data_IF_302755144242
#
_entry.id   IF_302755144242
#
_cell.length_a   1.000
_cell.length_b   1.000
_cell.length_c   1.000
_cell.angle_alpha   90.00
_cell.angle_beta   90.00
_cell.angle_gamma   90.00
#
_symmetry.space_group_name_H-M   'P 1'
#
loop_
_entity.id
_entity.type
_entity.pdbx_description
1 polymer ?
#
# COMPACT_ATOMS: atom_id res chain seq x y z
N UNK A 1 18.70 6.96 -3.38
CA UNK A 1 16.83 6.71 -2.85
C UNK A 1 17.25 5.11 -3.19
N UNK A 2 16.95 4.26 -4.28
CA UNK A 2 17.09 3.01 -4.59
C UNK A 2 17.88 2.01 -2.71
N UNK A 3 19.03 2.22 -3.03
CA UNK A 3 20.14 1.90 -2.26
C UNK A 3 19.51 2.07 -0.70
N UNK A 4 18.82 3.64 -0.18
CA UNK A 4 18.10 3.67 1.14
C UNK A 4 16.98 2.75 0.91
N UNK A 5 16.33 2.85 0.10
CA UNK A 5 14.80 1.85 0.15
C UNK A 5 15.59 0.04 0.44
N UNK A 6 16.53 -0.19 -0.36
CA UNK A 6 17.05 -1.12 0.16
C UNK A 6 17.26 -1.74 1.64
N UNK A 7 18.03 -0.60 2.09
CA UNK A 7 18.60 -0.90 3.60
C UNK A 7 17.30 -0.88 4.10
N UNK A 8 16.19 0.61 3.68
CA UNK A 8 14.86 0.14 4.66
C UNK A 8 14.54 -1.43 4.61
N UNK A 9 14.43 -1.88 3.30
CA UNK A 9 13.88 -3.16 3.51
C UNK A 9 14.46 -4.44 4.15
N UNK A 10 15.36 -3.80 4.54
CA UNK A 10 16.55 -4.65 5.36
C UNK A 10 16.36 -4.55 7.02
N UNK A 11 16.48 -3.49 7.39
CA UNK A 11 16.15 -3.12 8.81
C UNK A 11 14.63 -3.06 9.30
N UNK A 12 13.68 -2.81 8.70
CA UNK A 12 12.42 -3.07 8.76
C UNK A 12 11.27 -3.74 8.21
N UNK A 13 10.71 -4.68 8.65
CA UNK A 13 9.56 -5.38 7.92
C UNK A 13 8.78 -5.07 7.26
N UNK A 14 8.22 -3.96 6.88
CA UNK A 14 6.71 -3.39 7.47
C UNK A 14 5.93 -3.47 5.90
N UNK A 15 6.86 -3.13 4.68
CA UNK A 15 6.41 -3.16 3.47
C UNK A 15 6.88 -4.79 2.30
N UNK A 16 7.84 -4.93 3.17
CA UNK A 16 8.11 -6.58 2.85
C UNK A 16 7.13 -7.44 2.72
N UNK A 17 6.29 -7.56 4.38
CA UNK A 17 5.51 -8.35 5.02
C UNK A 17 4.25 -7.44 4.49
N UNK A 18 3.82 -6.43 4.04
CA UNK A 18 2.39 -6.24 2.94
C UNK A 18 2.45 -6.87 1.61
N UNK A 19 3.85 -7.12 1.21
CA UNK A 19 4.24 -7.29 -0.25
C UNK A 19 3.77 -8.78 0.22
N UNK A 20 4.38 -9.66 0.82
CA UNK A 20 4.43 -11.30 1.07
C UNK A 20 2.78 -11.05 1.57
N UNK A 21 1.85 -10.69 1.98
CA UNK A 21 0.70 -11.07 2.56
C UNK A 21 -0.97 -11.43 0.93
N UNK A 22 -0.32 -9.52 0.56
CA UNK A 22 -0.65 -9.07 -0.60
C UNK A 22 -0.82 -10.10 -1.55
N UNK A 23 0.78 -10.17 -1.53
CA UNK A 23 1.13 -11.18 -2.72
C UNK A 23 0.58 -12.99 -2.81
N UNK A 24 0.69 -13.24 -1.80
CA UNK A 24 -0.31 -14.74 -1.00
C UNK A 24 -1.26 -14.74 -1.16
N UNK A 25 -2.23 -13.53 -1.13
CA UNK A 25 -3.72 -13.20 -1.33
C UNK A 25 -3.99 -13.75 -2.56
N UNK A 26 -3.16 -12.83 -3.57
CA UNK A 26 -3.52 -12.56 -4.82
C UNK A 26 -2.95 -13.68 -6.04
N UNK A 27 -2.44 -14.95 -5.47
CA UNK A 27 -1.72 -16.00 -5.50
C UNK A 27 -2.93 -16.77 -5.04
N UNK A 28 -3.82 -16.81 -4.09
CA UNK A 28 -4.77 -18.25 -3.80
C UNK A 28 -6.14 -17.75 -4.55
N UNK A 29 -6.20 -16.81 -4.90
CA UNK A 29 -7.42 -16.11 -5.31
C UNK A 29 -7.30 -16.46 -6.72
N UNK A 30 -6.09 -16.08 -7.71
CA UNK A 30 -6.03 -16.23 -8.85
C UNK A 30 -5.59 -17.74 -9.41
N UNK A 31 -5.27 -18.51 -8.43
CA UNK A 31 -4.68 -20.59 -8.61
C UNK A 31 -5.18 -21.03 -10.15
N UNK A 32 -6.36 -20.81 -10.66
CA UNK A 32 -6.94 -20.90 -11.63
C UNK A 32 -7.52 -19.83 -12.61
N UNK A 33 -7.34 -18.45 -12.12
CA UNK A 33 -7.49 -17.70 -13.47
C UNK A 33 -6.95 -17.57 -14.31
N UNK A 34 -7.42 -17.53 -15.45
CA UNK A 34 -6.83 -17.59 -17.09
C UNK A 34 -6.19 -15.96 -17.26
N UNK A 35 -7.09 -14.97 -16.78
CA UNK A 35 -6.58 -14.13 -16.68
C UNK A 35 -6.88 -13.09 -15.92
N UNK A 36 -5.81 -12.46 -15.32
CA UNK A 36 -5.96 -11.47 -13.72
C UNK A 36 -5.79 -10.11 -14.02
N UNK A 37 -6.20 -9.06 -13.32
CA UNK A 37 -6.40 -7.89 -13.68
C UNK A 37 -6.03 -6.85 -12.32
N UNK A 38 -4.97 -6.43 -12.16
CA UNK A 38 -4.69 -5.81 -10.93
C UNK A 38 -4.70 -4.18 -11.08
N UNK A 39 -5.49 -3.81 -10.08
CA UNK A 39 -5.68 -2.08 -10.47
C UNK A 39 -4.56 -1.54 -8.70
N UNK A 40 -3.66 -1.23 -9.15
CA UNK A 40 -3.02 -0.73 -8.11
C UNK A 40 -3.36 0.91 -7.53
N UNK A 41 -3.62 1.29 -7.01
CA UNK A 41 -3.39 2.53 -6.34
C UNK A 41 -2.60 3.17 -5.38
N UNK A 42 -1.32 3.86 -6.26
CA UNK A 42 0.00 4.30 -5.67
C UNK A 42 0.82 3.72 -5.74
N UNK A 43 1.00 2.73 -7.52
CA UNK A 43 1.80 1.83 -7.77
C UNK A 43 3.43 2.28 -7.48
N UNK A 44 3.59 4.11 -7.73
CA UNK A 44 4.88 4.16 -6.93
C UNK A 44 5.88 3.63 -8.46
N UNK A 45 7.09 2.92 -7.25
CA UNK A 45 7.91 2.64 -8.58
C UNK A 45 7.51 0.70 -8.75
N UNK A 46 6.69 0.72 -8.13
CA UNK A 46 5.91 -0.70 -8.89
C UNK A 46 6.67 -2.12 -8.02
N UNK A 47 7.17 -1.95 -7.19
CA UNK A 47 8.24 -2.62 -6.23
C UNK A 47 7.68 -4.17 -5.98
N UNK A 48 6.86 -3.71 -5.66
CA UNK A 48 5.91 -5.21 -5.35
C UNK A 48 5.50 -6.21 -6.34
N UNK A 49 5.18 -6.22 -7.66
CA UNK A 49 4.75 -6.78 -8.16
C UNK A 49 6.25 -7.84 -8.91
N UNK A 50 7.61 -7.43 -9.50
CA UNK A 50 8.15 -8.28 -9.74
C UNK A 50 8.16 -9.75 -9.29
N UNK A 51 8.37 -9.61 -7.50
CA UNK A 51 7.82 -10.62 -6.97
C UNK A 51 6.55 -11.83 -7.04
N UNK A 52 5.71 -10.55 -7.25
CA UNK A 52 4.19 -11.87 -8.10
C UNK A 52 4.31 -12.35 -9.57
N UNK A 53 4.86 -11.09 -9.96
CA UNK A 53 5.44 -12.20 -11.68
C UNK A 53 6.03 -13.34 -11.54
N UNK A 54 7.26 -13.53 -10.68
CA UNK A 54 8.36 -14.41 -10.72
C UNK A 54 7.40 -16.00 -10.11
N UNK A 55 5.90 -15.48 -9.39
CA UNK A 55 5.68 -16.44 -8.81
C UNK A 55 4.26 -17.72 -9.77
N UNK A 56 3.97 -16.78 -10.42
CA UNK A 56 3.19 -16.71 -11.95
C UNK A 56 3.44 -17.11 -13.06
N UNK A 57 4.96 -17.17 -13.05
CA UNK A 57 5.67 -17.68 -13.95
C UNK A 57 5.67 -19.25 -13.59
N UNK A 58 5.72 -19.77 -12.56
CA UNK A 58 6.09 -20.78 -11.79
C UNK A 58 4.79 -21.77 -11.74
N UNK A 59 3.59 -20.71 -11.82
CA UNK A 59 2.35 -21.33 -11.44
C UNK A 59 2.03 -22.92 -12.36
N UNK A 60 1.50 -23.84 -11.80
CA UNK A 60 1.15 -25.00 -12.48
C UNK A 60 0.32 -24.56 -13.34
N UNK A 61 0.20 -25.28 -14.75
CA UNK A 61 -0.26 -24.97 -15.90
C UNK A 61 -0.30 -23.55 -16.67
N UNK A 62 1.30 -22.72 -16.22
CA UNK A 62 0.93 -21.77 -16.71
C UNK A 62 0.69 -20.68 -15.94
N UNK A 63 1.73 -19.46 -16.45
CA UNK A 63 0.90 -18.21 -15.74
C UNK A 63 0.11 -17.49 -16.53
N UNK A 64 -0.78 -16.58 -15.78
CA UNK A 64 -2.38 -16.16 -16.79
C UNK A 64 -2.08 -15.15 -17.57
N UNK A 65 -2.80 -14.26 -18.53
CA UNK A 65 -2.47 -12.97 -18.74
C UNK A 65 -2.44 -12.31 -17.79
N UNK A 66 -1.66 -11.49 -17.43
CA UNK A 66 -1.64 -10.97 -16.42
C UNK A 66 -1.40 -9.10 -16.62
N UNK A 67 -2.65 -8.49 -16.28
CA UNK A 67 -2.61 -6.72 -16.41
C UNK A 67 -2.58 -6.40 -15.05
N UNK A 68 -2.11 -5.18 -15.50
CA UNK A 68 -1.88 -4.23 -14.70
C UNK A 68 -1.87 -2.93 -14.48
N UNK A 69 -3.10 -2.27 -13.68
CA UNK A 69 -3.34 -0.21 -14.23
C UNK A 69 -2.75 0.20 -12.85
N UNK A 70 -1.64 0.74 -13.32
CA UNK A 70 -1.06 1.13 -12.67
C UNK A 70 -1.54 2.91 -11.94
N UNK A 71 -1.98 3.09 -11.07
CA UNK A 71 -2.43 4.51 -11.20
C UNK A 71 -1.45 5.28 -10.18
N UNK A 72 -0.98 6.54 -10.37
CA UNK A 72 -0.31 7.43 -9.11
C UNK A 72 -0.80 8.89 -9.25
N UNK A 73 -0.31 9.48 -8.65
CA UNK A 73 -0.62 11.17 -8.53
C UNK A 73 0.48 11.36 -9.54
N UNK A 74 0.31 12.25 -10.81
CA UNK A 74 1.06 13.10 -11.43
C UNK A 74 2.42 13.58 -10.98
N UNK A 75 3.60 13.38 -11.65
CA UNK A 75 5.23 14.11 -11.09
C UNK A 75 4.38 15.89 -11.05
N UNK A 76 5.06 16.48 -10.15
CA UNK A 76 5.65 17.99 -10.40
C UNK A 76 6.14 18.10 -11.56
N UNK A 77 6.71 19.31 -12.54
CA UNK A 77 7.28 19.47 -13.38
C UNK A 77 6.85 19.01 -14.95
N UNK A 78 7.64 19.10 -15.69
CA UNK A 78 7.32 19.05 -17.25
C UNK A 78 7.29 17.23 -17.89
N UNK A 79 7.46 16.54 -16.67
CA UNK A 79 7.30 15.11 -17.16
C UNK A 79 6.50 14.33 -16.08
N UNK A 80 4.88 14.53 -15.90
CA UNK A 80 4.05 14.36 -15.12
C UNK A 80 3.78 12.75 -15.31
N UNK A 81 4.01 12.21 -16.58
CA UNK A 81 3.48 10.90 -16.49
C UNK A 81 5.22 9.95 -16.25
N UNK A 82 6.18 10.42 -16.56
CA UNK A 82 7.43 9.53 -16.23
C UNK A 82 7.78 8.25 -15.69
N UNK A 83 7.52 8.72 -14.42
CA UNK A 83 7.24 7.38 -13.06
C UNK A 83 6.86 6.76 -13.42
N UNK A 84 5.69 6.79 -13.75
CA UNK A 84 4.38 5.97 -13.98
C UNK A 84 4.24 4.88 -15.49
N UNK A 85 5.44 5.90 -16.63
CA UNK A 85 5.62 5.10 -17.89
C UNK A 85 7.00 4.11 -17.57
N UNK A 86 7.62 4.67 -17.21
CA UNK A 86 9.09 3.79 -16.73
C UNK A 86 8.67 2.98 -15.96
N UNK A 87 7.69 2.45 -14.68
CA UNK A 87 7.43 2.03 -14.00
C UNK A 87 6.42 0.91 -14.70
N UNK A 88 5.85 1.13 -15.88
CA UNK A 88 5.17 -0.14 -16.62
C UNK A 88 6.26 -0.79 -17.40
N UNK A 89 7.00 0.39 -18.47
CA UNK A 89 8.14 -0.47 -18.64
C UNK A 89 9.55 -1.29 -18.61
N UNK A 90 9.65 -1.46 -16.94
CA UNK A 90 10.45 -2.06 -16.19
C UNK A 90 9.20 -3.27 -15.91
N UNK A 91 8.33 -3.44 -15.57
CA UNK A 91 7.31 -4.26 -15.39
C UNK A 91 7.35 -5.29 -16.89
N UNK A 92 7.23 -4.95 -17.64
CA UNK A 92 6.66 -5.45 -19.03
C UNK A 92 8.04 -6.15 -19.11
N UNK A 93 9.53 -5.57 -19.12
CA UNK A 93 10.70 -5.89 -19.31
C UNK A 93 10.94 -7.39 -18.34
N UNK A 94 10.68 -7.01 -16.91
CA UNK A 94 10.77 -8.27 -16.33
C UNK A 94 9.69 -9.77 -16.31
N UNK A 95 8.67 -9.23 -16.98
CA UNK A 95 7.17 -10.16 -17.16
C UNK A 95 7.84 -10.88 -18.42
N UNK A 96 8.35 -10.14 -19.35
CA UNK A 96 8.82 -10.93 -20.98
C UNK A 96 9.99 -12.00 -20.71
N UNK A 97 11.23 -11.41 -20.27
CA UNK A 97 11.91 -12.15 -19.02
C UNK A 97 12.07 -13.48 -18.59
N UNK A 98 10.44 -13.76 -17.99
CA UNK A 98 10.29 -14.72 -17.62
C UNK A 98 8.81 -15.38 -18.23
N UNK A 99 8.53 -14.80 -19.55
CA UNK A 99 7.37 -15.69 -20.16
C UNK A 99 6.23 -15.43 -19.44
N UNK A 100 5.71 -14.48 -19.21
CA UNK A 100 4.11 -13.87 -18.32
C UNK A 100 3.77 -12.91 -19.63
N UNK A 101 2.79 -13.58 -19.70
CA UNK A 101 1.84 -12.59 -20.88
C UNK A 101 1.28 -11.13 -19.99
N UNK A 102 1.40 -9.69 -20.49
CA UNK A 102 1.67 -8.98 -19.23
C UNK A 102 0.87 -7.87 -20.28
N UNK A 103 0.39 -7.05 -20.08
CA UNK A 103 -0.02 -5.87 -19.85
C UNK A 103 -0.17 -4.99 -19.19
N UNK A 104 0.22 -3.47 -19.49
CA UNK A 104 0.36 -2.27 -18.73
C UNK A 104 -0.70 -1.22 -19.08
N UNK A 105 -1.12 -0.24 -18.30
CA UNK A 105 -2.00 0.44 -18.15
C UNK A 105 -1.32 1.56 -16.93
N UNK A 106 -0.60 2.79 -17.28
CA UNK A 106 -0.63 3.31 -16.42
C UNK A 106 -1.66 4.68 -16.58
N UNK A 107 -2.06 5.17 -15.79
CA UNK A 107 -3.02 6.07 -15.55
C UNK A 107 -2.43 7.22 -14.11
N UNK A 108 -1.93 8.55 -14.37
CA UNK A 108 -1.55 9.66 -14.14
C UNK A 108 -2.73 10.94 -13.62
N UNK A 109 -3.21 10.62 -12.39
CA UNK A 109 -4.17 11.32 -12.63
C UNK A 109 -4.38 11.11 -10.49
N UNK A 110 -5.25 11.84 -10.46
CA UNK A 110 -5.81 12.44 -8.70
C UNK A 110 -6.62 10.75 -8.48
N UNK A 111 -6.36 10.43 -7.41
CA UNK A 111 -7.08 9.07 -7.31
C UNK A 111 -8.51 9.03 -7.38
N UNK A 112 -9.31 9.96 -6.51
CA UNK A 112 -10.68 10.50 -6.43
C UNK A 112 -11.63 10.88 -7.95
N UNK A 113 -10.50 11.26 -9.05
CA UNK A 113 -11.32 11.25 -10.31
C UNK A 113 -11.09 10.51 -10.87
N UNK A 114 -10.68 9.24 -10.70
CA UNK A 114 -10.67 7.93 -11.48
C UNK A 114 -12.00 7.01 -11.17
N UNK A 115 -12.62 7.29 -12.87
CA UNK A 115 -13.86 6.46 -13.22
C UNK A 115 -13.43 4.96 -13.25
N UNK A 116 -14.88 4.27 -13.10
CA UNK A 116 -15.14 2.62 -13.32
C UNK A 116 -14.69 2.51 -15.24
N UNK A 117 -14.88 3.43 -16.17
CA UNK A 117 -14.63 3.31 -17.29
C UNK A 117 -12.78 3.43 -17.77
N UNK A 118 -12.24 4.46 -16.79
CA UNK A 118 -10.91 4.42 -17.19
C UNK A 118 -10.24 3.24 -16.69
N UNK A 119 -10.76 2.43 -16.13
CA UNK A 119 -9.79 0.92 -15.66
C UNK A 119 -9.66 -0.14 -16.75
N UNK A 120 -10.88 0.31 -17.08
CA UNK A 120 -11.25 -0.69 -18.62
C UNK A 120 -10.76 -2.04 -17.86
N UNK A 121 -11.96 -2.65 -17.12
CA UNK A 121 -11.94 -3.88 -16.82
C UNK A 121 -13.06 -5.16 -17.74
N UNK A 122 -12.01 -5.90 -18.13
CA UNK A 122 -12.84 -6.55 -18.95
C UNK A 122 -13.98 -8.05 -18.04
N UNK A 123 -14.66 -8.57 -19.23
CA UNK A 123 -15.85 -9.58 -18.40
C UNK A 123 -15.11 -10.69 -18.20
N UNK A 124 -13.64 -11.34 -18.33
CA UNK A 124 -13.23 -12.65 -18.12
C UNK A 124 -12.13 -12.50 -17.18
N UNK A 125 -11.97 -11.37 -16.35
CA UNK A 125 -10.27 -11.45 -15.71
C UNK A 125 -10.94 -11.09 -13.97
N UNK A 126 -10.36 -12.12 -13.44
CA UNK A 126 -10.08 -11.89 -11.61
C UNK A 126 -9.25 -10.89 -11.77
N UNK A 127 -10.23 -9.81 -11.32
CA UNK A 127 -9.81 -8.07 -10.67
C UNK A 127 -9.40 -8.07 -9.08
N UNK A 128 -8.55 -7.62 -8.89
CA UNK A 128 -7.96 -7.57 -7.65
C UNK A 128 -7.67 -6.19 -7.16
N UNK A 129 -8.31 -5.17 -6.24
CA UNK A 129 -7.92 -3.91 -5.84
C UNK A 129 -6.92 -4.15 -5.12
N UNK A 130 -5.58 -3.28 -5.37
CA UNK A 130 -4.23 -2.95 -4.21
C UNK A 130 -4.15 -1.70 -4.00
N UNK A 131 -4.18 -1.17 -2.84
CA UNK A 131 -3.71 0.02 -2.17
C UNK A 131 -3.13 0.08 -0.59
N UNK A 132 -1.77 -0.03 -0.76
CA UNK A 132 -0.41 -0.14 0.23
C UNK A 132 -0.20 1.67 0.62
N UNK A 133 -0.81 2.06 1.93
CA UNK A 133 -0.11 3.14 2.66
C UNK A 133 -0.56 4.60 1.79
N UNK A 134 -1.44 4.51 0.89
CA UNK A 134 -2.01 5.89 0.02
C UNK A 134 -2.84 6.41 -0.01
N UNK A 135 -3.28 6.05 1.25
CA UNK A 135 -4.94 6.23 1.09
C UNK A 135 -5.03 7.76 2.09
N UNK A 136 -3.86 7.69 3.14
CA UNK A 136 -3.84 8.82 3.62
C UNK A 136 -3.29 10.08 3.20
N UNK A 137 -3.01 10.13 1.75
CA UNK A 137 -2.89 11.39 1.06
C UNK A 137 -3.85 11.46 -0.06
N UNK A 138 -5.29 11.01 -0.01
CA UNK A 138 -6.87 11.54 0.07
C UNK A 138 -7.04 13.10 1.02
N UNK A 139 -7.27 13.86 0.89
CA UNK A 139 -8.24 14.50 1.87
C UNK A 139 -9.41 14.37 2.63
N UNK A 140 -9.36 14.75 3.44
CA UNK A 140 -10.43 13.79 4.71
C UNK A 140 -11.74 15.49 4.96
N UNK A 141 -12.30 14.84 5.54
CA UNK A 141 -13.83 15.41 6.06
C UNK A 141 -13.34 17.01 6.51
N UNK A 142 -12.02 17.22 6.70
CA UNK A 142 -11.61 18.19 7.56
C UNK A 142 -11.65 19.73 6.69
N UNK A 143 -11.55 18.88 5.43
CA UNK A 143 -11.12 19.95 4.13
C UNK A 143 -12.56 19.90 3.19
N UNK A 144 -13.03 19.04 2.90
CA UNK A 144 -14.32 18.68 2.09
C UNK A 144 -15.58 18.03 2.72
N UNK A 145 -16.77 18.24 2.20
CA UNK A 145 -17.70 17.36 2.65
C UNK A 145 -17.81 16.75 1.65
N UNK A 146 -17.82 16.64 0.57
CA UNK A 146 -17.42 15.04 0.48
C UNK A 146 -16.26 14.75 0.14
N UNK A 147 -15.82 13.76 1.06
CA UNK A 147 -14.88 12.97 1.46
C UNK A 147 -14.38 11.97 -0.11
N UNK A 148 -13.09 12.82 -0.46
CA UNK A 148 -12.41 11.84 -2.04
C UNK A 148 -11.82 10.69 -1.65
N UNK A 149 -11.67 10.14 -0.33
CA UNK A 149 -11.75 8.32 0.69
C UNK A 149 -12.90 7.97 0.00
N UNK A 150 -14.15 8.25 0.20
CA UNK A 150 -15.27 7.76 0.02
C UNK A 150 -15.56 7.50 -1.53
N UNK A 151 -15.12 8.26 -2.43
CA UNK A 151 -15.24 8.56 -3.98
C UNK A 151 -14.50 7.63 -4.73
N UNK A 152 -13.30 7.28 -3.85
CA UNK A 152 -12.10 6.35 -4.05
C UNK A 152 -12.76 4.83 -3.72
N UNK A 153 -13.40 4.75 -2.55
CA UNK A 153 -13.64 3.79 -1.77
C UNK A 153 -14.83 2.95 -2.84
N UNK A 154 -15.73 4.06 -3.09
CA UNK A 154 -17.23 3.97 -4.00
C UNK A 154 -17.04 3.52 -5.53
N UNK A 155 -15.56 3.81 -6.15
CA UNK A 155 -15.09 3.65 -7.32
C UNK A 155 -14.46 1.87 -7.38
N UNK A 156 -13.50 2.08 -6.09
CA UNK A 156 -13.39 0.80 -5.81
C UNK A 156 -14.64 -0.83 -5.95
N UNK A 157 -15.43 -0.42 -5.15
CA UNK A 157 -16.92 -0.98 -4.86
C UNK A 157 -17.14 -1.30 -6.27
N UNK A 158 -17.87 -0.31 -7.50
CA UNK A 158 -18.26 -0.35 -8.51
C UNK A 158 -17.66 -0.82 -9.32
N UNK A 159 -16.16 -0.90 -9.30
CA UNK A 159 -15.73 -2.21 -10.27
C UNK A 159 -15.45 -3.76 -9.41
N UNK A 160 -16.22 -3.89 -8.95
CA UNK A 160 -16.21 -5.54 -7.78
C UNK A 160 -15.38 -6.23 -8.16
N UNK A 161 -14.34 -5.93 -7.53
CA UNK A 161 -12.97 -6.67 -7.64
C UNK A 161 -13.47 -8.04 -6.76
N UNK A 162 -12.90 -8.97 -6.97
CA UNK A 162 -12.56 -10.55 -6.15
C UNK A 162 -12.09 -10.43 -4.83
N UNK A 163 -10.98 -9.41 -4.42
CA UNK A 163 -10.72 -8.75 -3.58
C UNK A 163 -10.03 -7.00 -3.83
N UNK A 164 -9.91 -6.51 -2.68
CA UNK A 164 -9.71 -5.36 -2.26
C UNK A 164 -8.88 -5.41 -1.40
N UNK A 165 -7.48 -5.09 -1.67
CA UNK A 165 -6.39 -5.27 -0.31
C UNK A 165 -5.56 -4.28 0.62
N UNK A 166 -6.05 -3.71 1.22
CA UNK A 166 -6.43 -2.15 2.18
C UNK A 166 -4.96 -2.10 3.01
N UNK A 167 -3.87 -1.79 2.77
CA UNK A 167 -2.53 -1.30 3.72
C UNK A 167 -3.14 0.05 3.82
N UNK A 168 -2.81 0.76 5.49
CA UNK A 168 -2.96 1.56 5.78
C UNK A 168 -1.38 1.88 7.09
N UNK A 169 -1.36 3.63 7.00
CA UNK A 169 -0.60 3.90 7.93
C UNK A 169 -1.30 4.38 9.24
N UNK A 170 -1.02 3.56 10.05
CA UNK A 170 -1.81 3.74 11.35
C UNK A 170 -1.46 4.97 12.03
N UNK A 171 -2.52 5.90 12.43
CA UNK A 171 -2.06 6.87 12.77
C UNK A 171 -3.47 7.78 13.56
N UNK A 172 -3.22 8.87 14.26
CA UNK A 172 -4.49 9.70 14.51
C UNK A 172 -3.81 10.80 14.56
N UNK A 173 -2.89 11.22 13.57
CA UNK A 173 -2.70 12.89 13.66
C UNK A 173 -3.13 13.36 12.03
N UNK A 174 -4.43 13.56 12.04
CA UNK A 174 -5.11 13.41 10.55
C UNK A 174 -5.96 15.16 11.18
N UNK A 175 -6.22 15.05 12.80
CA UNK A 175 -6.88 15.55 13.36
C UNK A 175 -6.41 17.20 12.71
N UNK A 176 -7.84 18.53 13.36
CA UNK A 176 -7.39 19.51 12.66
C UNK A 176 -6.88 20.18 13.60
N UNK A 177 -6.62 19.68 15.36
CA UNK A 177 -6.45 20.91 16.09
C UNK A 177 -4.58 20.29 15.86
N UNK A 178 -3.81 21.75 15.83
CA UNK A 178 -1.85 21.61 15.71
C UNK A 178 -1.83 21.01 17.52
N UNK A 179 -2.06 21.28 18.69
CA UNK A 179 -1.08 20.68 19.73
C UNK A 179 -1.28 18.93 19.65
N UNK A 180 -2.45 18.29 19.54
CA UNK A 180 -3.04 17.01 19.44
C UNK A 180 -2.44 16.37 18.67
N UNK A 181 -2.38 17.12 17.70
CA UNK A 181 -1.54 16.60 15.41
C UNK A 181 -0.28 16.22 15.63
N UNK A 182 0.69 17.33 16.84
CA UNK A 182 1.80 18.00 17.01
C UNK A 182 2.44 16.05 17.54
N UNK A 183 1.44 16.28 18.92
CA UNK A 183 2.17 15.54 19.94
C UNK A 183 2.20 13.62 19.79
N UNK A 184 0.93 13.54 18.47
CA UNK A 184 0.64 11.59 17.83
C UNK A 184 1.72 12.35 16.99
N UNK A 185 2.13 12.73 16.32
CA UNK A 185 3.20 12.70 15.04
C UNK A 185 4.19 12.48 15.83
N UNK A 186 4.54 13.19 16.67
CA UNK A 186 5.81 13.36 17.28
C UNK A 186 6.11 11.75 17.71
N UNK A 187 5.28 11.20 18.58
CA UNK A 187 5.01 9.65 18.80
C UNK A 187 4.94 8.52 18.02
N UNK A 188 4.56 9.28 16.57
CA UNK A 188 4.72 8.47 15.36
C UNK A 188 5.90 8.08 15.11
N UNK A 189 6.70 9.38 14.68
CA UNK A 189 7.99 9.40 13.78
C UNK A 189 9.39 9.44 15.22
N UNK A 190 8.73 9.31 16.31
CA UNK A 190 9.96 8.95 17.26
C UNK A 190 10.32 7.60 17.23
N UNK A 191 8.86 7.12 17.04
CA UNK A 191 9.02 5.07 16.92
C UNK A 191 9.80 4.86 15.48
N UNK A 192 9.68 5.59 14.73
CA UNK A 192 10.56 5.27 13.48
C UNK A 192 11.77 5.83 13.46
N UNK A 193 12.34 6.62 14.22
CA UNK A 193 13.70 7.05 14.42
C UNK A 193 14.28 6.13 15.40
N UNK A 194 13.63 5.98 16.20
CA UNK A 194 14.12 4.65 17.14
C UNK A 194 14.26 3.22 16.73
N UNK A 195 13.53 3.06 15.83
CA UNK A 195 13.83 1.79 14.86
C UNK A 195 14.93 1.28 14.04
N UNK A 196 14.78 3.08 13.67
CA UNK A 196 16.49 2.69 12.52
C UNK A 196 17.63 3.13 13.96
N UNK A 197 17.78 3.76 14.80
CA UNK A 197 18.57 3.95 15.40
C UNK A 197 19.07 2.54 16.38
N UNK A 198 18.30 1.44 16.20
CA UNK A 198 18.66 0.28 16.89
C UNK A 198 18.86 -0.68 16.02
N UNK A 199 18.39 -1.19 14.85
CA UNK A 199 18.47 -1.43 13.76
C UNK A 199 19.71 -1.14 12.30
N UNK A 200 19.85 0.15 12.60
CA UNK A 200 20.72 1.01 11.18
C UNK A 200 21.97 1.19 12.08
N UNK A 201 23.61 1.49 11.32
CA UNK A 201 24.39 1.93 12.20
C UNK A 201 24.04 3.73 11.94
N UNK A 202 24.96 4.58 12.58
CA UNK A 202 24.44 5.96 12.79
C UNK A 202 24.92 6.63 11.51
N UNK A 203 26.36 6.22 11.12
CA UNK A 203 27.10 6.85 10.32
C UNK A 203 27.18 6.13 8.75
N UNK A 204 26.23 5.44 8.56
CA UNK A 204 25.26 5.05 7.16
C UNK A 204 24.44 6.15 6.32
N UNK A 205 25.65 6.40 5.64
CA UNK A 205 24.49 7.70 4.05
C UNK A 205 23.34 6.83 4.00
N UNK A 206 22.74 6.34 3.53
CA UNK A 206 21.71 5.49 3.28
C UNK A 206 20.58 5.66 4.20
N UNK A 207 20.83 5.51 5.70
CA UNK A 207 20.15 5.90 7.08
C UNK A 207 19.26 7.12 7.12
N UNK A 208 20.54 8.25 7.04
CA UNK A 208 20.72 10.13 6.66
C UNK A 208 19.26 10.27 5.45
N UNK A 209 19.12 9.14 4.44
CA UNK A 209 18.37 9.50 3.51
C UNK A 209 17.11 8.85 3.76
N UNK A 210 17.10 7.86 4.18
CA UNK A 210 15.27 7.54 4.87
C UNK A 210 15.15 8.45 5.86
N UNK A 211 16.14 9.16 6.47
CA UNK A 211 15.37 9.72 8.37
C UNK A 211 14.65 10.92 7.52
N UNK A 212 15.37 11.77 6.65
CA UNK A 212 15.26 12.72 5.74
C UNK A 212 14.36 12.56 5.12
N UNK A 213 14.72 12.09 3.81
CA UNK A 213 13.52 12.22 2.71
C UNK A 213 12.60 10.83 2.77
N UNK A 214 12.60 10.13 3.65
CA UNK A 214 11.05 9.22 3.65
C UNK A 214 10.63 9.64 4.71
N UNK A 215 10.98 9.73 6.33
CA UNK A 215 10.30 10.63 7.57
C UNK A 215 10.10 11.84 7.90
N UNK A 216 11.43 12.67 7.85
CA UNK A 216 11.52 13.92 7.66
C UNK A 216 10.37 15.38 7.18
N UNK A 217 10.19 14.69 5.69
CA UNK A 217 9.21 15.05 4.75
C UNK A 217 7.64 15.31 5.10
N UNK A 218 7.27 13.32 5.65
CA UNK A 218 5.97 13.17 5.98
C UNK A 218 5.61 14.20 7.46
N UNK A 219 6.89 13.71 8.47
CA UNK A 219 6.78 14.92 9.43
C UNK A 219 6.46 15.95 9.24
N UNK A 220 7.57 17.01 8.16
CA UNK A 220 7.40 18.14 8.37
C UNK A 220 5.92 18.50 7.46
N UNK A 221 5.82 17.54 6.82
CA UNK A 221 4.22 18.07 6.30
C UNK A 221 2.95 17.96 7.30
N UNK A 222 3.13 17.15 8.14
CA UNK A 222 2.02 16.82 9.37
C UNK A 222 2.50 18.40 10.55
N UNK A 223 3.33 18.95 10.58
CA UNK A 223 3.43 19.80 11.64
C UNK A 223 3.65 21.07 10.72
N UNK A 224 4.28 21.70 9.79
CA UNK A 224 4.20 23.02 8.92
C UNK A 224 3.23 23.48 7.95
N UNK A 225 2.26 22.46 7.73
CA UNK A 225 1.65 22.46 6.66
C UNK A 225 0.07 22.43 6.97
N UNK A 226 -1.27 23.04 6.78
CA UNK A 226 -2.35 22.92 7.00
C UNK A 226 -3.54 22.89 5.40
N UNK A 227 -4.65 22.95 5.99
CA UNK A 227 -5.66 22.74 4.55
C UNK A 227 -5.33 22.00 3.92
N UNK A 228 -5.34 22.32 2.18
CA UNK A 228 -5.05 21.60 1.36
C UNK A 228 -3.42 20.54 1.33
N UNK A 229 -2.91 21.77 1.88
CA UNK A 229 -1.17 21.54 1.57
C UNK A 229 -0.76 20.73 2.71
N UNK A 230 -1.49 20.00 3.39
CA UNK A 230 -0.96 18.79 4.14
C UNK A 230 -1.94 17.70 3.57
N UNK A 231 -1.00 17.08 3.35
CA UNK A 231 -1.35 15.34 2.39
C UNK A 231 -0.95 14.71 3.31
N UNK A 232 -0.29 14.63 4.41
CA UNK A 232 -0.03 13.18 5.40
C UNK A 232 -1.19 13.14 6.43
N UNK A 233 -1.86 12.21 5.88
CA UNK A 233 -3.52 12.21 6.81
C UNK A 233 -3.92 11.32 7.18
N UNK A 234 -2.98 10.20 7.92
CA UNK A 234 -3.24 9.19 8.56
C UNK A 234 -4.51 8.66 9.49
N UNK A 235 -5.22 7.52 9.13
CA UNK A 235 -6.11 7.56 10.19
C UNK A 235 -5.66 5.85 10.83
N UNK A 236 -6.59 5.83 11.86
CA UNK A 236 -6.39 4.41 12.44
C UNK A 236 -7.32 3.41 11.76
N UNK A 237 -6.77 2.13 11.99
CA UNK A 237 -6.98 1.32 11.29
C UNK A 237 -8.69 0.73 11.45
N UNK A 238 -9.18 1.39 13.10
CA UNK A 238 -10.51 1.72 13.52
C UNK A 238 -11.11 2.32 12.76
N UNK A 239 -10.81 3.30 11.88
CA UNK A 239 -11.77 4.30 11.44
C UNK A 239 -11.74 3.72 9.74
N UNK A 240 -10.58 2.81 9.07
CA UNK A 240 -10.44 2.48 7.93
C UNK A 240 -11.48 1.35 7.98
N UNK A 241 -11.77 0.31 9.05
CA UNK A 241 -12.95 -0.43 9.13
C UNK A 241 -14.42 0.01 9.03
N UNK A 242 -14.52 1.03 9.93
CA UNK A 242 -15.93 1.64 9.40
C UNK A 242 -16.38 1.82 8.56
N UNK A 243 -15.04 2.64 7.58
CA UNK A 243 -14.99 3.08 6.36
C UNK A 243 -15.65 2.52 5.34
N UNK A 244 -14.47 1.39 5.19
CA UNK A 244 -14.93 0.13 4.34
C UNK A 244 -16.17 -0.66 4.40
N UNK A 245 -16.31 -0.76 5.92
CA UNK A 245 -17.70 -1.39 6.00
C UNK A 245 -19.11 -0.10 5.89
N UNK A 246 -19.00 0.77 6.07
CA UNK A 246 -20.01 2.21 5.43
C UNK A 246 -20.15 2.09 3.74
N UNK A 247 -18.55 1.71 3.10
CA UNK A 247 -18.69 1.85 1.45
C UNK A 247 -19.50 0.54 0.92
N UNK A 248 -19.35 -0.19 1.89
CA UNK A 248 -20.48 -1.24 1.49
C UNK A 248 -19.45 -2.70 1.12
N UNK A 249 -18.20 -2.62 1.96
CA UNK A 249 -17.11 -3.78 1.94
C UNK A 249 -18.05 -4.64 2.86
N UNK A 250 -17.11 -6.03 3.00
CA UNK A 250 -17.19 -6.85 4.02
C UNK A 250 -15.93 -7.18 4.08
N UNK A 251 -15.07 -7.38 5.58
CA UNK A 251 -14.01 -8.03 5.75
C UNK A 251 -13.54 -9.26 5.12
N UNK A 252 -12.83 -10.04 4.76
CA UNK A 252 -12.11 -11.05 4.32
C UNK A 252 -11.33 -11.27 5.30
N UNK A 253 -11.97 -13.09 6.03
CA UNK A 253 -10.91 -13.58 6.92
C UNK A 253 -9.18 -13.40 6.49
N UNK A 254 -8.79 -13.40 7.11
CA UNK A 254 -7.01 -13.66 6.74
C UNK A 254 -6.19 -14.71 7.07
N UNK A 255 -6.12 -15.41 5.66
CA UNK A 255 -5.39 -16.60 5.66
C UNK A 255 -4.12 -17.07 6.74
N UNK A 256 -4.64 -17.88 7.94
CA UNK A 256 -3.41 -18.11 9.23
C UNK A 256 -2.65 -18.91 9.01
N UNK A 257 -2.64 -19.11 8.26
CA UNK A 257 -1.23 -20.24 7.40
C UNK A 257 -0.25 -19.18 6.41
N UNK A 258 -0.55 -17.65 6.08
CA UNK A 258 -0.16 -17.08 5.25
C UNK A 258 0.71 -15.85 6.38
N UNK A 259 -0.46 -15.82 7.67
CA UNK A 259 -0.02 -14.86 8.57
C UNK A 259 0.78 -15.73 9.28
N UNK A 260 0.85 -16.73 9.99
CA UNK A 260 2.27 -17.67 10.31
C UNK A 260 3.56 -17.35 10.07
N UNK A 261 3.33 -17.94 9.01
CA UNK A 261 4.47 -17.44 8.21
C UNK A 261 5.08 -16.22 8.19
N UNK A 262 4.34 -15.23 7.90
CA UNK A 262 4.78 -13.76 8.37
C UNK A 262 5.37 -13.69 9.50
N UNK A 263 4.28 -13.77 10.32
CA UNK A 263 4.97 -13.47 11.59
C UNK A 263 6.51 -14.24 11.97
N UNK A 264 6.36 -15.70 11.18
CA UNK A 264 7.70 -16.51 11.63
C UNK A 264 9.01 -15.73 11.11
N UNK A 265 8.59 -15.27 9.68
CA UNK A 265 9.33 -14.98 9.65
C UNK A 265 9.96 -13.56 9.17
N UNK A 266 9.34 -12.87 9.99
CA UNK A 266 9.73 -11.69 10.91
C UNK A 266 10.42 -11.81 12.19
N UNK A 267 10.11 -13.06 12.81
CA UNK A 267 11.26 -13.09 13.83
C UNK A 267 12.83 -13.71 13.80
N UNK A 268 12.59 -14.47 12.47
CA UNK A 268 14.20 -15.19 12.36
C UNK A 268 14.88 -13.73 11.40
N UNK A 269 14.45 -13.33 11.44
CA UNK A 269 15.42 -12.00 9.79
C UNK A 269 15.29 -11.03 10.61
N UNK A 270 14.18 -10.36 11.37
CA UNK A 270 14.32 -8.69 12.04
C UNK A 270 14.66 -8.70 13.57
N UNK A 271 14.91 -7.74 14.05
CA UNK A 271 15.05 -7.11 15.41
C UNK A 271 13.38 -7.84 16.51
N UNK A 272 14.11 -8.72 17.49
CA UNK A 272 12.79 -8.99 18.26
C UNK A 272 11.83 -7.62 18.73
N UNK A 273 11.91 -6.26 18.78
CA UNK A 273 11.10 -5.22 19.01
C UNK A 273 10.06 -4.92 17.74
N UNK A 274 10.17 -5.55 16.74
CA UNK A 274 8.92 -5.86 15.60
C UNK A 274 7.49 -6.42 16.10
N UNK A 275 6.74 -6.20 16.11
CA UNK A 275 5.62 -6.41 16.89
C UNK A 275 4.54 -6.61 15.69
N UNK A 276 4.58 -8.18 14.97
CA UNK A 276 3.73 -8.28 14.23
C UNK A 276 1.86 -8.69 14.70
N UNK A 277 1.12 -8.30 14.99
CA UNK A 277 -0.14 -8.93 15.57
C UNK A 277 -1.36 -8.91 14.79
N UNK A 278 -2.59 -9.60 15.39
CA UNK A 278 -3.90 -9.86 14.56
C UNK A 278 -5.13 -8.47 15.36
N UNK A 279 -5.72 -8.08 15.09
CA UNK A 279 -7.19 -7.30 15.94
C UNK A 279 -8.02 -6.74 14.61
N UNK A 280 -8.98 -7.62 15.04
CA UNK A 280 -10.53 -7.48 14.02
C UNK A 280 -10.47 -7.66 12.57
N UNK A 281 -9.34 -8.72 12.31
CA UNK A 281 -9.08 -9.23 10.66
C UNK A 281 -8.13 -8.63 9.97
N UNK A 282 -7.20 -7.69 11.12
CA UNK A 282 -6.41 -6.84 10.00
C UNK A 282 -4.83 -6.95 10.85
N UNK A 283 -3.75 -7.40 9.86
CA UNK A 283 -2.38 -7.46 10.40
C UNK A 283 -1.96 -6.32 10.62
N UNK A 284 -1.37 -6.23 11.94
CA UNK A 284 -0.69 -4.76 12.20
C UNK A 284 0.36 -5.51 12.92
N UNK A 285 0.93 -4.43 12.68
CA UNK A 285 2.19 -4.12 12.42
C UNK A 285 3.08 -2.79 13.17
N UNK A 286 4.07 -2.91 14.25
CA UNK A 286 4.75 -2.02 15.14
C UNK A 286 6.06 -2.29 15.19
N UNK A 287 6.25 -1.18 16.28
CA UNK A 287 7.98 -1.31 17.03
C UNK A 287 7.60 -0.80 18.32
N UNK A 288 8.10 -1.63 19.07
CA UNK A 288 8.53 -1.47 21.00
C UNK A 288 6.57 -1.14 21.27
N UNK A 289 5.63 -1.69 20.54
CA UNK A 289 4.66 -1.61 21.02
C UNK A 289 3.39 -0.66 20.47
N UNK A 290 4.13 0.30 19.78
CA UNK A 290 3.28 1.19 18.60
C UNK A 290 3.09 0.52 17.68
N UNK A 291 1.96 0.33 16.78
CA UNK A 291 1.28 -0.06 15.81
C UNK A 291 1.32 1.33 14.74
N UNK A 292 2.64 0.74 13.80
CA UNK A 292 2.50 1.60 12.24
C UNK A 292 1.78 1.22 11.43
N UNK A 293 1.63 -0.14 11.25
CA UNK A 293 1.01 0.15 9.91
C UNK A 293 -0.28 -1.27 10.32
N UNK A 294 -1.27 -1.11 9.07
CA UNK A 294 -2.22 -2.27 9.15
C UNK A 294 -2.92 -2.69 8.02
N UNK A 295 -2.66 -4.10 7.57
CA UNK A 295 -3.22 -3.93 6.51
C UNK A 295 -4.28 -5.27 6.57
N UNK A 296 -5.32 -5.67 5.97
CA UNK A 296 -6.86 -6.25 6.14
C UNK A 296 -6.92 -5.73 3.69
N UNK A 297 -8.25 -7.10 4.11
CA UNK A 297 -8.83 -7.80 2.52
C UNK A 297 -10.14 -7.80 2.93
N UNK A 298 -10.81 -7.25 1.38
CA UNK A 298 -12.10 -6.42 1.55
C UNK A 298 -12.87 -7.43 0.27
N UNK A 299 -14.05 -7.78 0.26
CA UNK A 299 -14.86 -8.30 -0.84
C UNK A 299 -16.07 -7.19 -1.06
N UNK A 300 -16.25 -6.80 -2.12
CA UNK A 300 -17.96 -5.92 -2.16
C UNK A 300 -18.76 -6.62 -1.04
N UNK A 301 -20.07 -6.39 -0.91
CA UNK A 301 -20.85 -6.98 -0.79
C UNK A 301 -21.95 -7.27 -1.74
N UNK A 302 -22.03 -8.02 -1.68
CA UNK A 302 -23.37 -8.16 -2.64
C UNK A 302 -24.69 -7.50 -2.43
N UNK A 303 -25.42 -7.02 -3.15
CA UNK A 303 -26.41 -6.64 -2.90
C UNK A 303 -27.34 -7.69 -3.22
#
# INVERSE_FOLDING_TARGET
MLKAYHLYLAACPFKRLSHFLSNQTILSMTKHASKVHIIDFGIYFGFQWPCLIRRLSKREGGPPVLRITGIDVPQPGFRPTERIEETGQRLAEYAEKLKVPFEYQGIASKWETIRVEDLKVGKDEVVIVNCLYRFRNLIDETVAVDSPRNRVLNTIRQVNPAIFIHGIVNGSYSVPFFITRFREALFHFSALFDMLETTVPRDDAQRALIEREMFGREALNVIACEGSDRVERPETYKQWQVRNLRAGFVQSPLNQEIVMKAKDKVKDIYHKDFVIDEDSGWLLQGWKGRIIYAISTWKPKNN
#
